data_IF_855021471923
#
_entry.id   IF_855021471923
#
_cell.length_a   1.000
_cell.length_b   1.000
_cell.length_c   1.000
_cell.angle_alpha   90.00
_cell.angle_beta   90.00
_cell.angle_gamma   90.00
#
_symmetry.space_group_name_H-M   'P 1'
#
loop_
_entity.id
_entity.type
_entity.pdbx_description
1 polymer ?
#
# COMPACT_ATOMS: atom_id res chain seq x y z
N UNK A 1 14.10 15.21 -13.03
CA UNK A 1 14.37 14.76 -11.81
C UNK A 1 13.41 13.10 -11.74
N UNK A 2 14.13 12.17 -11.41
CA UNK A 2 14.05 10.98 -10.89
C UNK A 2 13.89 10.62 -9.52
N UNK A 3 12.92 10.85 -9.58
CA UNK A 3 12.06 9.97 -8.13
C UNK A 3 12.11 8.09 -7.79
N UNK A 4 12.89 8.42 -6.80
CA UNK A 4 13.52 6.96 -6.19
C UNK A 4 12.30 6.49 -5.58
N UNK A 5 12.46 5.40 -5.11
CA UNK A 5 11.79 4.16 -4.96
C UNK A 5 10.97 4.54 -3.36
N UNK A 6 11.93 5.17 -2.43
CA UNK A 6 12.60 5.82 -1.53
C UNK A 6 11.72 7.11 -0.93
N UNK A 7 12.03 8.15 -1.99
CA UNK A 7 10.98 8.99 -2.00
C UNK A 7 9.76 8.73 -2.40
N UNK A 8 9.35 8.26 -2.94
CA UNK A 8 7.42 7.67 -3.86
C UNK A 8 7.12 6.99 -2.44
N UNK A 9 7.77 6.13 -1.44
CA UNK A 9 7.38 5.19 -0.29
C UNK A 9 7.46 6.52 0.70
N UNK A 10 8.01 7.69 0.97
CA UNK A 10 8.25 8.46 2.15
C UNK A 10 6.88 9.67 1.81
N UNK A 11 6.32 9.74 0.65
CA UNK A 11 5.55 10.28 0.24
C UNK A 11 4.29 9.98 0.65
N UNK A 12 4.29 8.34 0.46
CA UNK A 12 2.97 7.98 0.53
C UNK A 12 2.24 7.40 1.53
N UNK A 13 3.76 6.99 2.21
CA UNK A 13 3.80 6.76 4.36
C UNK A 13 3.20 8.22 4.70
N UNK A 14 3.65 9.61 4.38
CA UNK A 14 3.06 10.93 5.13
C UNK A 14 1.62 11.03 4.86
N UNK A 15 0.92 10.18 3.89
CA UNK A 15 -0.57 10.29 3.37
C UNK A 15 -1.28 9.22 4.56
N UNK A 16 -0.50 8.54 4.93
CA UNK A 16 -1.22 7.01 5.83
C UNK A 16 -1.90 7.27 7.17
N UNK A 17 -2.64 7.50 7.50
CA UNK A 17 -3.54 7.69 8.52
C UNK A 17 -4.13 6.24 9.45
N UNK A 18 -4.26 6.60 10.83
CA UNK A 18 -4.71 5.67 11.59
C UNK A 18 -4.40 3.87 11.62
N UNK A 19 -5.20 3.75 10.91
CA UNK A 19 -4.91 2.01 10.84
C UNK A 19 -3.99 1.70 9.92
N UNK A 20 -3.65 2.33 8.86
CA UNK A 20 -2.65 2.28 7.75
C UNK A 20 -1.58 2.98 8.11
N UNK A 21 -1.14 3.58 9.00
CA UNK A 21 -0.17 3.85 9.55
C UNK A 21 0.75 2.99 10.88
N UNK A 22 -0.46 2.22 11.62
CA UNK A 22 0.13 0.93 12.45
C UNK A 22 0.61 0.04 11.61
N UNK A 23 0.17 -0.56 10.31
CA UNK A 23 0.10 -1.25 9.28
C UNK A 23 1.53 -1.18 9.01
N UNK A 24 1.94 -0.01 8.38
CA UNK A 24 3.01 0.83 7.81
C UNK A 24 4.29 0.48 8.92
N UNK A 25 3.99 0.52 10.44
CA UNK A 25 4.83 0.01 11.39
C UNK A 25 5.08 -1.19 11.38
N UNK A 26 4.30 -2.10 11.51
CA UNK A 26 4.02 -3.44 11.72
C UNK A 26 5.01 -3.93 10.39
N UNK A 27 5.07 -3.55 9.03
CA UNK A 27 5.52 -3.63 7.92
C UNK A 27 7.08 -3.78 7.87
N UNK A 28 7.53 -2.61 8.63
CA UNK A 28 8.88 -2.46 8.96
C UNK A 28 9.38 -2.86 10.02
N UNK A 29 8.70 -3.43 11.29
CA UNK A 29 9.29 -3.83 12.48
C UNK A 29 9.14 -5.54 11.95
N UNK A 30 8.38 -6.32 11.49
CA UNK A 30 9.14 -7.39 10.78
C UNK A 30 9.91 -7.67 9.87
N UNK A 31 10.66 -6.94 9.53
CA UNK A 31 12.20 -6.77 8.45
C UNK A 31 13.22 -7.40 9.94
N UNK A 32 14.37 -7.49 9.24
CA UNK A 32 15.92 -7.15 9.83
C UNK A 32 16.15 -5.97 9.61
N UNK A 33 16.66 -5.52 11.00
CA UNK A 33 17.37 -4.04 10.88
C UNK A 33 18.69 -4.13 9.80
N UNK A 34 18.77 -2.94 8.97
CA UNK A 34 19.28 -2.77 7.67
C UNK A 34 18.74 -3.25 6.83
N UNK A 35 17.89 -4.16 6.06
CA UNK A 35 17.43 -4.38 5.38
C UNK A 35 16.77 -3.31 4.55
N UNK A 36 16.78 -3.15 2.84
CA UNK A 36 16.78 -1.95 2.11
C UNK A 36 15.23 -1.85 2.06
N UNK A 37 14.76 -0.51 1.80
CA UNK A 37 13.67 -0.39 1.60
C UNK A 37 12.86 -0.94 0.83
N UNK A 38 11.46 -1.57 0.67
CA UNK A 38 11.35 -2.42 -0.30
C UNK A 38 10.76 -1.69 -1.61
N UNK A 39 11.10 -2.10 -2.71
CA UNK A 39 10.70 -0.96 -3.89
C UNK A 39 9.07 -0.59 -4.01
N UNK A 40 9.01 0.60 -4.59
CA UNK A 40 7.34 0.78 -4.35
C UNK A 40 6.58 -0.35 -5.02
N UNK A 41 6.65 -1.18 -5.84
CA UNK A 41 6.15 -1.75 -6.54
C UNK A 41 5.77 -3.35 -5.47
N UNK A 42 6.27 -3.09 -4.21
CA UNK A 42 6.47 -4.08 -3.15
C UNK A 42 5.73 -3.67 -1.99
N UNK A 43 5.91 -2.44 -1.67
CA UNK A 43 5.07 -1.34 -1.06
C UNK A 43 3.31 -1.28 -1.32
N UNK A 44 3.30 -1.13 -2.74
CA UNK A 44 1.93 -0.91 -3.08
C UNK A 44 1.12 -2.82 -3.73
N UNK A 45 1.83 -3.76 -3.41
CA UNK A 45 0.87 -4.74 -3.28
C UNK A 45 0.93 -5.26 -1.95
N UNK A 46 1.45 -5.05 -1.40
CA UNK A 46 1.27 -5.19 0.15
C UNK A 46 0.25 -4.36 1.06
N UNK A 47 0.08 -3.45 0.37
CA UNK A 47 -1.06 -1.71 0.61
C UNK A 47 -2.01 -2.51 0.11
N UNK A 48 -2.35 -2.34 -1.44
CA UNK A 48 -3.63 -3.05 -2.38
C UNK A 48 -3.83 -4.54 -1.18
N UNK A 49 -3.12 -5.51 -0.98
CA UNK A 49 -3.61 -6.87 -0.58
C UNK A 49 -3.98 -6.51 0.82
N UNK A 50 -3.68 -5.49 1.51
CA UNK A 50 -4.38 -5.43 3.07
C UNK A 50 -5.78 -4.73 2.88
N UNK A 51 -5.67 -3.42 2.75
CA UNK A 51 -6.70 -2.61 2.34
C UNK A 51 -7.88 -2.08 1.18
N UNK A 52 -7.45 -3.01 0.05
CA UNK A 52 -8.34 -3.42 -1.18
C UNK A 52 -8.09 -5.29 -1.42
N UNK A 53 -8.86 -5.63 -0.49
CA UNK A 53 -9.14 -6.99 -0.91
C UNK A 53 -9.73 -7.07 -2.46
N UNK A 54 -8.74 -8.60 -3.13
CA UNK A 54 -9.56 -8.60 -4.37
C UNK A 54 -10.79 -8.76 -4.96
N UNK A 55 -12.05 -8.75 -3.67
CA UNK A 55 -13.33 -8.77 -4.12
C UNK A 55 -13.49 -7.41 -4.68
N UNK A 56 -13.33 -6.26 -3.71
CA UNK A 56 -13.33 -4.95 -4.07
C UNK A 56 -12.80 -4.75 -5.37
N UNK A 57 -12.04 -4.48 -6.01
CA UNK A 57 -11.23 -4.87 -6.88
C UNK A 57 -11.78 -5.37 -8.42
N UNK A 58 -12.69 -6.30 -7.95
CA UNK A 58 -13.30 -6.97 -9.22
C UNK A 58 -14.73 -6.21 -9.28
N UNK A 59 -15.62 -5.48 -8.11
CA UNK A 59 -16.52 -4.66 -8.02
C UNK A 59 -16.47 -3.66 -8.79
N UNK A 60 -15.49 -3.07 -9.74
CA UNK A 60 -15.57 -1.98 -10.90
C UNK A 60 -16.71 -2.51 -11.85
N UNK A 61 -17.00 -3.85 -12.26
CA UNK A 61 -17.76 -4.12 -13.09
C UNK A 61 -19.29 -4.63 -13.29
N UNK A 62 -20.11 -4.32 -12.00
CA UNK A 62 -21.60 -4.70 -12.01
C UNK A 62 -22.19 -3.85 -12.07
N UNK A 63 -22.53 -2.83 -13.26
CA UNK A 63 -23.70 -1.93 -13.45
C UNK A 63 -25.19 -2.65 -13.14
N UNK A 64 -25.43 -2.06 -12.02
CA UNK A 64 -26.77 -3.14 -11.72
C UNK A 64 -28.03 -2.22 -12.43
N UNK A 65 -28.74 -2.82 -13.07
CA UNK A 65 -29.80 -2.41 -13.92
C UNK A 65 -30.64 -1.80 -12.80
N UNK A 66 -30.95 -0.35 -12.60
CA UNK A 66 -32.38 -0.02 -12.31
C UNK A 66 -33.55 -0.49 -12.40
N UNK A 67 -34.22 -0.78 -11.63
CA UNK A 67 -35.64 -0.79 -12.55
C UNK A 67 -36.78 0.20 -12.72
#
# INVERSE_FOLDING_TARGET
MHVTDAERIELATYQLKSVAMIWFDQLKKGRVEGAPIFSFVVFESAFMGRFFPRELRKAKGTRIPHP
#
